data_IF_070499920930
#
_entry.id   IF_070499920930
#
_cell.length_a   1.000
_cell.length_b   1.000
_cell.length_c   1.000
_cell.angle_alpha   90.00
_cell.angle_beta   90.00
_cell.angle_gamma   90.00
#
_symmetry.space_group_name_H-M   'P 1'
#
loop_
_entity.id
_entity.type
_entity.pdbx_description
1 polymer ?
#
# COMPACT_ATOMS: atom_id res chain seq x y z
N UNK A 1 -11.14 6.92 2.01
CA UNK A 1 -11.50 6.26 1.42
C UNK A 1 -11.58 5.09 1.74
N UNK A 2 -13.03 4.56 2.16
CA UNK A 2 -13.24 3.35 2.92
C UNK A 2 -13.02 1.88 1.42
N UNK A 3 -13.56 2.60 0.63
CA UNK A 3 -12.83 1.43 -0.91
C UNK A 3 -11.51 0.67 -0.93
N UNK A 4 -10.52 2.12 -0.73
CA UNK A 4 -8.76 1.52 -1.15
C UNK A 4 -8.43 0.68 0.18
N UNK A 5 -8.81 0.35 1.57
CA UNK A 5 -8.69 0.00 2.43
C UNK A 5 -9.45 -1.73 2.42
N UNK A 6 -11.15 -1.89 2.03
CA UNK A 6 -11.46 -2.95 1.63
C UNK A 6 -10.80 -3.53 0.92
N UNK A 7 -10.58 -2.67 -0.16
CA UNK A 7 -9.33 -3.43 -1.61
C UNK A 7 -8.18 -4.30 -1.46
N UNK A 8 -7.67 -2.93 0.01
CA UNK A 8 -6.23 -4.09 0.52
C UNK A 8 -6.54 -5.12 0.70
N UNK A 9 -7.05 -4.89 2.11
CA UNK A 9 -7.81 -6.25 3.16
C UNK A 9 -7.77 -7.19 2.52
N UNK A 10 -8.58 -7.59 1.04
CA UNK A 10 -9.03 -8.14 -0.14
C UNK A 10 -7.73 -9.21 -0.70
N UNK A 11 -6.94 -8.02 -0.71
CA UNK A 11 -5.55 -8.58 -1.52
C UNK A 11 -4.88 -9.50 -0.67
N UNK A 12 -4.78 -8.92 0.36
CA UNK A 12 -4.31 -9.30 1.84
C UNK A 12 -4.08 -10.74 2.20
N UNK A 13 -5.85 -11.31 2.50
CA UNK A 13 -5.98 -11.84 3.29
C UNK A 13 -6.90 -12.97 2.18
N UNK A 14 -7.17 -13.14 1.00
CA UNK A 14 -8.04 -13.38 0.03
C UNK A 14 -6.64 -14.44 -0.97
N UNK A 15 -6.66 -16.25 -0.72
CA UNK A 15 -5.73 -16.68 -1.17
C UNK A 15 -5.97 -16.52 -2.33
N UNK A 16 -6.80 -16.72 -3.11
CA UNK A 16 -6.64 -16.21 -4.39
C UNK A 16 -6.51 -15.01 -5.24
N UNK A 17 -5.84 -14.28 -4.11
CA UNK A 17 -4.93 -12.92 -5.07
C UNK A 17 -3.26 -13.32 -4.51
N UNK A 18 -2.46 -13.35 -5.45
CA UNK A 18 -0.77 -12.77 -5.04
C UNK A 18 -0.77 -11.53 -4.87
N UNK A 19 -0.11 -11.23 -3.76
CA UNK A 19 -0.44 -9.90 -3.12
C UNK A 19 1.15 -9.12 -3.82
N UNK A 20 2.40 -9.85 -4.50
CA UNK A 20 3.79 -9.43 -5.18
C UNK A 20 2.87 -8.72 -6.17
N UNK A 21 1.95 -8.95 -6.84
CA UNK A 21 1.69 -9.13 -8.67
C UNK A 21 0.55 -7.15 -7.74
N UNK A 22 0.37 -6.85 -7.27
CA UNK A 22 -0.11 -5.74 -6.75
C UNK A 22 0.65 -4.56 -6.31
N UNK A 23 0.15 -3.43 -7.02
CA UNK A 23 0.47 -2.08 -6.91
C UNK A 23 0.08 -1.21 -6.27
N UNK A 24 0.80 -0.56 -5.34
CA UNK A 24 0.18 0.60 -4.66
C UNK A 24 0.70 1.94 -4.75
N UNK A 25 -0.22 2.66 -5.29
CA UNK A 25 0.37 4.01 -5.56
C UNK A 25 0.11 5.01 -4.67
N UNK A 26 0.64 6.16 -4.00
CA UNK A 26 0.35 6.57 -3.08
C UNK A 26 0.95 8.25 -3.02
N UNK A 27 0.66 8.90 -2.16
CA UNK A 27 1.10 10.06 -2.41
C UNK A 27 2.74 10.43 -1.14
N UNK A 28 3.55 11.02 -1.50
CA UNK A 28 4.83 10.93 -0.94
C UNK A 28 5.52 12.57 -0.94
N UNK A 29 5.22 12.90 0.11
CA UNK A 29 5.44 14.56 -0.04
C UNK A 29 7.40 14.29 0.06
N UNK A 30 7.90 15.16 -0.77
CA UNK A 30 9.57 14.58 -1.13
C UNK A 30 10.08 13.69 -2.74
N UNK A 31 8.92 12.81 -2.84
CA UNK A 31 9.22 11.88 -4.34
C UNK A 31 9.17 13.12 -5.62
N UNK A 32 9.81 12.94 -6.64
CA UNK A 32 9.18 13.41 -7.82
C UNK A 32 8.19 13.24 -7.65
N UNK A 33 7.50 14.52 -8.23
CA UNK A 33 5.83 13.92 -8.32
C UNK A 33 4.86 14.23 -6.85
N UNK A 34 5.72 14.34 -6.45
CA UNK A 34 4.74 13.69 -4.86
C UNK A 34 4.48 12.63 -4.69
N UNK A 35 4.27 11.74 -6.15
CA UNK A 35 4.10 10.36 -6.10
C UNK A 35 4.81 8.85 -5.56
N UNK A 36 4.70 7.82 -5.09
CA UNK A 36 5.53 6.65 -4.70
C UNK A 36 5.09 5.28 -5.40
N UNK A 37 5.44 4.34 -5.69
CA UNK A 37 5.24 3.17 -5.74
C UNK A 37 5.33 2.12 -4.93
N UNK A 38 4.90 1.16 -3.94
CA UNK A 38 5.19 -0.16 -3.33
C UNK A 38 4.49 -1.44 -4.02
N UNK A 39 5.60 -2.51 -3.94
CA UNK A 39 4.32 -3.34 -4.43
C UNK A 39 3.83 -4.47 -3.51
N UNK A 40 2.79 -4.75 -3.57
CA UNK A 40 2.28 -5.55 -2.46
C UNK A 40 2.82 -6.49 -1.62
N UNK A 41 3.66 -6.94 -1.79
CA UNK A 41 4.42 -8.12 -0.93
C UNK A 41 5.85 -7.37 0.06
N UNK A 42 5.77 -6.19 -0.27
CA UNK A 42 6.38 -5.31 0.61
C UNK A 42 5.50 -4.69 1.92
N UNK A 43 3.91 -4.77 1.75
CA UNK A 43 3.63 -4.62 2.85
C UNK A 43 3.24 -5.35 4.00
N UNK A 44 4.19 -4.83 5.33
CA UNK A 44 4.41 -5.41 6.42
C UNK A 44 3.09 -5.77 7.08
N UNK A 45 2.32 -4.59 7.69
CA UNK A 45 1.17 -4.45 8.25
C UNK A 45 -0.16 -3.63 7.50
N UNK A 46 -1.30 -3.80 8.10
CA UNK A 46 -2.54 -2.92 7.25
C UNK A 46 -3.42 -2.72 9.26
N UNK A 47 -2.77 -1.69 9.64
CA UNK A 47 -3.87 -1.66 10.67
C UNK A 47 -4.00 -0.69 11.03
N UNK A 48 -5.55 0.01 11.72
CA UNK A 48 -6.01 1.56 11.68
C UNK A 48 -5.76 2.30 11.08
N UNK A 49 -5.94 2.41 9.89
CA UNK A 49 -5.98 3.38 8.44
C UNK A 49 -4.71 3.42 7.90
N UNK A 50 -3.69 2.78 8.55
CA UNK A 50 -2.01 2.85 8.34
C UNK A 50 -1.85 1.70 7.72
N UNK A 51 -0.86 1.63 6.23
CA UNK A 51 -0.10 1.35 5.82
C UNK A 51 0.90 1.04 6.01
N UNK A 52 1.96 0.08 6.78
CA UNK A 52 3.46 0.01 6.54
C UNK A 52 3.73 -0.80 5.55
N UNK A 53 5.30 -0.27 4.78
CA UNK A 53 5.88 -1.27 4.44
C UNK A 53 7.42 -1.44 4.13
N UNK A 54 8.10 -2.49 3.84
CA UNK A 54 9.33 -2.55 4.31
C UNK A 54 10.20 -1.32 3.48
N UNK A 55 11.19 -1.07 3.49
CA UNK A 55 11.88 -0.09 3.09
C UNK A 55 13.63 -0.48 3.34
N UNK A 56 14.67 0.55 2.68
CA UNK A 56 15.84 -0.57 2.85
C UNK A 56 16.37 -0.15 4.35
N UNK A 57 15.73 0.37 4.63
CA UNK A 57 16.74 1.86 6.06
C UNK A 57 15.29 0.93 6.82
N UNK A 58 14.44 1.92 7.22
CA UNK A 58 13.71 1.54 8.08
C UNK A 58 12.15 1.34 7.68
N UNK A 59 10.84 0.62 8.26
CA UNK A 59 9.38 0.62 7.81
C UNK A 59 9.00 2.15 7.46
N UNK A 60 8.61 2.34 6.55
CA UNK A 60 7.74 3.20 6.34
C UNK A 60 5.96 3.22 6.31
N UNK A 61 5.37 4.19 7.20
CA UNK A 61 4.04 4.32 7.32
C UNK A 61 3.45 5.26 6.36
N UNK A 62 2.35 4.52 5.93
CA UNK A 62 1.97 5.24 4.59
C UNK A 62 0.58 5.45 5.07
N UNK A 63 -0.59 6.64 5.53
CA UNK A 63 -2.13 6.56 5.34
C UNK A 63 -2.63 5.85 4.63
N UNK A 64 -3.86 5.36 4.28
CA UNK A 64 -4.29 4.84 3.23
C UNK A 64 -5.27 6.29 2.50
N UNK A 65 -5.71 7.03 3.42
CA UNK A 65 -5.86 8.51 2.52
C UNK A 65 -5.30 8.85 1.83
N UNK A 66 -3.71 8.89 1.78
CA UNK A 66 -3.00 8.75 0.52
C UNK A 66 -2.80 7.77 -0.63
N UNK A 67 -3.39 6.94 -0.45
CA UNK A 67 -3.70 5.65 -1.45
C UNK A 67 -4.15 6.54 -2.62
N UNK A 68 -3.63 6.46 -4.20
CA UNK A 68 -4.40 6.84 -4.92
C UNK A 68 -5.17 5.77 -6.00
N UNK A 69 -4.20 4.82 -5.78
CA UNK A 69 -4.57 3.96 -6.76
C UNK A 69 -3.71 2.66 -6.46
N UNK A 70 -4.75 1.42 -6.71
CA UNK A 70 -4.72 -0.06 -6.33
C UNK A 70 -4.57 -0.93 -7.95
N UNK A 71 -3.67 -1.39 -8.81
CA UNK A 71 -3.36 -1.82 -9.45
C UNK A 71 -2.91 -3.53 -9.21
N UNK A 72 -3.67 -4.61 -10.25
CA UNK A 72 -2.90 -5.86 -10.10
C UNK A 72 -3.28 -6.26 -11.33
#
# INVERSE_FOLDING_TARGET
MRTSHTLLLRLIHDPGYDLSKARIEYLDRGAPGDISVVKGDEIISLESGIMEIRSDLLTKSIPIHRIRRISY
#
